data_IF_147092126245
#
_entry.id   IF_147092126245
#
_cell.length_a   1.000
_cell.length_b   1.000
_cell.length_c   1.000
_cell.angle_alpha   90.00
_cell.angle_beta   90.00
_cell.angle_gamma   90.00
#
_symmetry.space_group_name_H-M   'P 1'
#
loop_
_entity.id
_entity.type
_entity.pdbx_description
1 polymer ?
#
# COMPACT_ATOMS: atom_id res chain seq x y z
N UNK A 1 14.33 -1.68 15.75
CA UNK A 1 13.74 -3.28 15.51
C UNK A 1 12.97 -2.93 13.87
N UNK A 2 13.86 -3.78 12.95
CA UNK A 2 12.60 -4.12 11.68
C UNK A 2 11.12 -4.36 12.00
N UNK A 3 10.27 -3.81 11.05
CA UNK A 3 9.35 -4.28 11.08
C UNK A 3 8.70 -5.36 11.09
N UNK A 4 7.77 -6.26 11.13
CA UNK A 4 7.34 -7.34 11.53
C UNK A 4 6.17 -7.39 10.15
N UNK A 5 6.64 -7.78 9.00
CA UNK A 5 6.33 -8.18 7.83
C UNK A 5 5.42 -9.42 8.21
N UNK A 6 4.07 -9.14 7.71
CA UNK A 6 2.97 -10.11 7.71
C UNK A 6 3.32 -10.94 6.96
N UNK A 7 4.10 -11.43 5.57
CA UNK A 7 4.15 -12.27 4.14
C UNK A 7 5.19 -11.79 3.67
N UNK A 8 6.03 -12.81 3.07
CA UNK A 8 7.00 -12.22 2.36
C UNK A 8 7.09 -11.81 0.97
N UNK A 9 5.81 -11.27 0.63
CA UNK A 9 5.77 -10.46 -0.14
C UNK A 9 6.10 -8.63 0.06
N UNK A 10 5.71 -8.47 1.15
CA UNK A 10 6.10 -7.26 1.60
C UNK A 10 7.72 -7.24 2.17
N UNK A 11 8.34 -8.34 2.98
CA UNK A 11 10.04 -8.67 2.85
C UNK A 11 10.31 -8.44 1.79
N UNK A 12 10.14 -8.84 0.42
CA UNK A 12 10.82 -8.51 -0.90
C UNK A 12 10.79 -7.04 -1.45
N UNK A 13 9.13 -6.41 -1.26
CA UNK A 13 9.14 -4.85 -1.43
C UNK A 13 10.12 -3.92 -0.69
N UNK A 14 10.11 -4.41 0.81
CA UNK A 14 10.94 -3.03 1.31
C UNK A 14 12.78 -3.54 1.01
N UNK A 15 12.87 -4.68 0.84
CA UNK A 15 14.64 -4.93 0.19
C UNK A 15 14.66 -4.82 -1.34
N UNK A 16 13.72 -4.17 -2.26
CA UNK A 16 13.22 -3.66 -3.56
C UNK A 16 13.52 -2.54 -3.55
N UNK A 17 12.92 -1.64 -2.80
CA UNK A 17 12.87 -0.49 -2.30
C UNK A 17 13.88 -0.16 -1.57
N UNK A 18 14.56 -0.80 -0.19
CA UNK A 18 15.71 -0.19 0.16
C UNK A 18 16.76 -0.48 -0.88
N UNK A 19 17.20 -1.36 -1.88
CA UNK A 19 17.92 -1.52 -2.80
C UNK A 19 18.14 -0.51 -4.29
N UNK A 20 16.90 0.51 -4.22
CA UNK A 20 16.78 1.47 -5.17
C UNK A 20 16.63 2.65 -4.40
N UNK A 21 16.64 2.20 -2.86
CA UNK A 21 16.89 3.79 -2.15
C UNK A 21 15.89 4.56 -1.96
N UNK A 22 14.65 3.93 -2.05
CA UNK A 22 13.47 4.89 -2.29
C UNK A 22 12.90 5.25 -0.76
N UNK A 23 12.78 6.11 0.06
CA UNK A 23 12.17 5.66 1.28
C UNK A 23 11.35 5.30 1.57
N UNK A 24 10.53 4.45 2.72
CA UNK A 24 9.42 3.97 3.28
C UNK A 24 9.45 3.63 4.29
N UNK A 25 7.49 3.63 5.00
CA UNK A 25 7.29 3.32 6.06
C UNK A 25 6.21 2.41 6.10
N UNK A 26 6.35 1.22 6.52
CA UNK A 26 5.54 0.29 6.75
C UNK A 26 3.83 0.31 7.74
N UNK A 27 2.75 -0.40 6.98
CA UNK A 27 1.60 0.47 7.71
C UNK A 27 1.45 1.49 8.54
N UNK A 28 1.73 2.54 7.70
CA UNK A 28 1.99 4.03 8.28
C UNK A 28 0.81 4.30 9.15
N UNK A 29 0.00 4.07 8.25
CA UNK A 29 -1.77 4.22 8.51
C UNK A 29 -2.67 3.33 8.49
N UNK A 30 -3.60 3.28 9.71
CA UNK A 30 -5.21 2.69 9.37
C UNK A 30 -6.19 3.62 8.54
N UNK A 31 -6.67 3.71 7.80
CA UNK A 31 -8.03 4.28 7.35
C UNK A 31 -9.70 3.94 7.70
N UNK A 32 -10.44 4.65 8.29
CA UNK A 32 -11.71 3.80 8.91
C UNK A 32 -12.78 4.12 7.84
N UNK A 33 -13.16 2.56 7.04
CA UNK A 33 -13.96 3.12 5.82
C UNK A 33 -15.33 2.68 6.33
N UNK A 34 -15.78 2.31 7.62
CA UNK A 34 -17.14 2.16 7.87
C UNK A 34 -17.11 1.80 9.49
N UNK A 35 -18.03 2.77 10.17
CA UNK A 35 -18.36 2.49 11.55
C UNK A 35 -19.63 1.98 11.86
N UNK A 36 -19.66 1.33 13.03
CA UNK A 36 -21.30 0.91 13.67
C UNK A 36 -21.85 1.91 13.65
N UNK A 37 -23.29 1.80 14.03
CA UNK A 37 -24.27 2.41 14.91
C UNK A 37 -24.10 2.65 16.26
N UNK A 38 -23.12 1.68 17.27
CA UNK A 38 -22.19 2.30 18.11
C UNK A 38 -21.06 3.08 18.01
N UNK A 39 -20.45 3.47 16.87
CA UNK A 39 -19.42 4.13 16.73
C UNK A 39 -18.17 3.54 16.87
N UNK A 40 -18.32 2.12 17.02
CA UNK A 40 -16.95 0.92 16.35
C UNK A 40 -16.70 0.90 15.10
N UNK A 41 -15.42 1.19 15.01
CA UNK A 41 -14.79 0.78 13.45
C UNK A 41 -15.06 -0.61 12.78
N UNK A 42 -16.07 -1.11 12.17
CA UNK A 42 -16.37 -2.20 11.38
C UNK A 42 -15.44 -2.62 10.40
N UNK A 43 -14.95 -1.38 9.56
CA UNK A 43 -14.19 -1.58 8.28
C UNK A 43 -13.42 -0.71 8.28
N UNK A 44 -11.97 -1.06 8.00
CA UNK A 44 -10.93 -0.51 8.02
C UNK A 44 -9.95 -0.85 6.90
N UNK A 45 -8.80 0.07 6.34
CA UNK A 45 -8.23 -0.06 5.61
C UNK A 45 -6.48 0.14 5.93
N UNK A 46 -5.79 -0.73 5.66
CA UNK A 46 -4.23 0.27 6.24
C UNK A 46 -3.29 -0.47 4.86
N UNK A 47 -3.03 0.65 4.39
CA UNK A 47 -2.23 -0.01 3.03
C UNK A 47 -0.62 -0.39 3.87
N UNK A 48 0.27 -1.27 3.24
CA UNK A 48 1.11 -2.38 3.32
C UNK A 48 1.75 -1.20 3.34
N UNK A 49 2.83 -0.36 2.46
CA UNK A 49 3.67 0.88 2.58
C UNK A 49 2.85 2.08 1.96
N UNK A 50 3.95 3.21 2.67
CA UNK A 50 4.01 4.51 2.09
C UNK A 50 5.32 4.84 1.37
N UNK A 51 5.28 5.86 0.85
CA UNK A 51 6.51 6.31 -0.28
C UNK A 51 6.40 8.36 0.15
N UNK A 52 7.15 8.47 1.44
CA UNK A 52 7.02 10.01 1.78
C UNK A 52 7.32 11.12 0.19
N UNK A 53 8.19 10.78 -0.27
CA UNK A 53 8.92 11.39 -1.13
C UNK A 53 7.81 11.52 -2.55
N UNK A 54 7.21 10.44 -2.51
CA UNK A 54 5.98 10.38 -3.91
C UNK A 54 4.60 10.42 -3.24
N UNK A 55 4.39 10.79 -1.90
CA UNK A 55 3.24 10.82 -0.77
C UNK A 55 2.25 9.89 -1.91
N UNK A 56 2.61 8.90 -1.68
CA UNK A 56 1.84 7.75 -2.34
C UNK A 56 1.92 5.99 -1.17
N UNK A 57 0.86 6.13 -1.22
CA UNK A 57 0.26 4.30 -0.50
C UNK A 57 0.32 3.47 -1.54
N UNK A 58 1.14 2.01 -0.99
CA UNK A 58 1.26 0.54 -1.58
C UNK A 58 0.59 -0.19 -1.19
N UNK A 59 -0.49 -0.90 -1.79
CA UNK A 59 -1.01 -2.04 -1.33
C UNK A 59 -0.83 -3.13 -2.18
N UNK A 60 -0.21 -4.37 -1.65
CA UNK A 60 0.67 -5.27 -2.56
C UNK A 60 -0.24 -6.41 -2.72
N UNK A 61 -0.79 -7.39 -3.29
CA UNK A 61 -1.47 -8.57 -3.90
C UNK A 61 -0.79 -9.58 -4.24
N UNK A 62 -0.65 -11.09 -3.60
CA UNK A 62 -0.32 -12.12 -4.31
C UNK A 62 -1.45 -12.67 -5.25
N UNK A 63 -2.61 -12.57 -5.03
CA UNK A 63 -4.20 -13.42 -4.51
C UNK A 63 -4.65 -13.23 -5.89
N UNK A 64 -5.29 -14.87 -6.05
CA UNK A 64 -6.16 -15.59 -6.49
C UNK A 64 -6.94 -14.15 -6.96
N UNK A 65 -7.76 -14.33 -7.97
CA UNK A 65 -9.03 -13.20 -8.82
C UNK A 65 -10.23 -12.85 -7.70
N UNK A 66 -11.01 -14.00 -6.88
CA UNK A 66 -12.06 -13.57 -6.10
C UNK A 66 -11.40 -12.67 -4.57
N UNK A 67 -10.09 -12.69 -4.22
CA UNK A 67 -9.63 -11.93 -3.16
C UNK A 67 -9.32 -10.32 -3.58
N UNK A 68 -9.35 -10.04 -4.78
CA UNK A 68 -8.72 -8.63 -5.53
C UNK A 68 -10.39 -7.80 -5.71
N UNK A 69 -11.38 -8.77 -5.65
CA UNK A 69 -12.55 -8.29 -5.60
C UNK A 69 -13.18 -7.62 -3.90
N UNK A 70 -12.59 -8.45 -3.07
CA UNK A 70 -12.62 -7.44 -1.79
C UNK A 70 -11.64 -6.54 -1.69
N UNK A 71 -10.34 -6.45 -2.11
CA UNK A 71 -9.46 -5.41 -2.07
C UNK A 71 -9.87 -4.07 -2.93
N UNK A 72 -10.61 -4.50 -4.10
CA UNK A 72 -10.87 -3.35 -5.06
C UNK A 72 -12.06 -2.64 -4.04
N UNK A 73 -13.01 -3.45 -3.55
CA UNK A 73 -14.19 -2.85 -2.78
C UNK A 73 -13.78 -1.63 -1.33
N UNK A 74 -12.67 -2.09 -0.99
CA UNK A 74 -11.86 -1.81 0.34
C UNK A 74 -11.53 0.02 -0.18
N UNK A 75 -10.33 -0.34 -1.62
CA UNK A 75 -10.22 0.41 -2.13
C UNK A 75 -11.14 1.49 -3.02
N UNK A 76 -12.33 1.32 -3.45
CA UNK A 76 -13.19 2.24 -3.71
C UNK A 76 -13.61 3.32 -2.69
N UNK A 77 -13.93 2.51 -1.75
CA UNK A 77 -14.66 3.24 -0.53
C UNK A 77 -13.61 3.91 0.07
N UNK A 78 -12.25 3.75 0.02
CA UNK A 78 -11.20 4.69 0.46
C UNK A 78 -11.00 5.85 -0.35
N UNK A 79 -11.07 5.34 -1.70
CA UNK A 79 -11.09 6.49 -2.53
C UNK A 79 -12.13 7.53 -2.40
N UNK A 80 -13.41 6.82 -2.16
CA UNK A 80 -14.66 7.71 -1.86
C UNK A 80 -14.78 8.89 -0.99
N UNK A 81 -14.12 8.18 0.44
CA UNK A 81 -14.12 9.24 1.49
C UNK A 81 -12.57 9.31 2.05
N UNK A 82 -11.51 9.59 0.97
CA UNK A 82 -10.26 9.83 1.51
C UNK A 82 -9.91 10.39 -0.07
N UNK A 83 -10.14 11.10 -0.88
CA UNK A 83 -10.10 11.58 -2.31
C UNK A 83 -8.28 12.21 -2.18
N UNK A 84 -7.89 12.50 -1.37
CA UNK A 84 -6.89 13.07 -1.31
C UNK A 84 -5.94 12.25 -1.29
N UNK A 85 -6.27 11.31 -1.36
CA UNK A 85 -5.11 10.06 -0.80
C UNK A 85 -4.77 8.89 -2.26
N UNK A 86 -3.24 9.23 -2.44
CA UNK A 86 -3.18 8.40 -3.45
C UNK A 86 -3.04 6.97 -3.24
N UNK A 87 -3.21 6.27 -3.53
CA UNK A 87 -3.26 4.83 -3.66
C UNK A 87 -2.87 3.87 -4.63
N UNK A 88 -1.53 2.98 -4.85
CA UNK A 88 -2.05 2.11 -5.93
C UNK A 88 -1.90 0.54 -5.50
N UNK A 89 -2.35 -0.52 -5.73
CA UNK A 89 -2.42 -2.02 -6.05
C UNK A 89 -1.50 -2.32 -6.72
N UNK A 90 0.04 -3.15 -5.98
CA UNK A 90 0.77 -3.73 -6.96
C UNK A 90 0.54 -5.42 -6.75
N UNK A 91 0.99 -5.58 -7.76
CA UNK A 91 1.20 -7.33 -8.29
C UNK A 91 2.90 -6.97 -7.31
N UNK A 92 3.06 -8.82 -6.54
CA UNK A 92 4.67 -9.05 -6.78
C UNK A 92 5.60 -8.56 -7.18
N UNK A 93 5.52 -9.02 -8.65
CA UNK A 93 6.10 -8.69 -10.33
C UNK A 93 6.43 -7.32 -10.39
N UNK A 94 5.52 -6.19 -10.10
CA UNK A 94 5.29 -5.03 -10.33
C UNK A 94 6.05 -3.91 -9.58
N UNK A 95 6.49 -4.73 -8.25
CA UNK A 95 7.35 -3.73 -7.57
C UNK A 95 8.62 -3.37 -7.98
N UNK A 96 9.40 -4.33 -8.74
CA UNK A 96 10.69 -4.34 -9.59
C UNK A 96 10.66 -3.37 -10.70
N UNK A 97 9.65 -2.88 -11.38
CA UNK A 97 9.66 -1.97 -12.07
C UNK A 97 9.08 -0.59 -11.62
N UNK A 98 8.07 -0.57 -10.37
CA UNK A 98 7.69 0.15 -9.97
C UNK A 98 9.21 1.34 -9.40
N UNK A 99 10.01 0.44 -8.38
CA UNK A 99 11.38 1.01 -7.56
C UNK A 99 12.18 1.33 -9.09
N UNK A 100 12.26 0.99 -10.32
CA UNK A 100 13.19 1.32 -11.35
C UNK A 100 12.90 2.47 -11.67
N UNK A 101 11.06 2.95 -11.90
CA UNK A 101 10.64 3.86 -12.28
C UNK A 101 10.59 4.85 -11.38
N UNK A 102 10.55 5.21 -10.24
CA UNK A 102 10.58 6.13 -9.21
C UNK A 102 12.28 6.32 -9.16
N UNK A 103 13.19 5.98 -9.62
CA UNK A 103 14.78 6.21 -9.59
C UNK A 103 14.88 7.19 -10.95
N UNK A 104 14.04 6.98 -12.08
CA UNK A 104 13.98 7.46 -13.75
C UNK A 104 12.97 8.92 -13.04
N UNK A 105 12.31 8.69 -12.37
CA UNK A 105 11.40 10.10 -12.23
C UNK A 105 12.44 10.73 -10.86
N UNK A 106 13.17 10.25 -10.21
CA UNK A 106 13.74 11.32 -9.18
C UNK A 106 15.43 12.19 -10.05
N UNK A 107 15.49 11.52 -10.74
CA UNK A 107 17.06 12.30 -12.07
C UNK A 107 16.02 12.77 -12.78
N UNK A 108 15.92 14.68 -12.19
CA UNK A 108 15.58 15.80 -13.01
C UNK A 108 16.39 16.91 -11.90
#
# INVERSE_FOLDING_TARGET
MPPRFANQAEVECAKVLDYYGVPWQYEPRSFVLRRGEDGRVVEAFAPDFYLPEQDLYIELTVMKQSLVTRKNRKLRKLKELYPDIRIKLFYRRDIQRLAERYRIELAT
#
